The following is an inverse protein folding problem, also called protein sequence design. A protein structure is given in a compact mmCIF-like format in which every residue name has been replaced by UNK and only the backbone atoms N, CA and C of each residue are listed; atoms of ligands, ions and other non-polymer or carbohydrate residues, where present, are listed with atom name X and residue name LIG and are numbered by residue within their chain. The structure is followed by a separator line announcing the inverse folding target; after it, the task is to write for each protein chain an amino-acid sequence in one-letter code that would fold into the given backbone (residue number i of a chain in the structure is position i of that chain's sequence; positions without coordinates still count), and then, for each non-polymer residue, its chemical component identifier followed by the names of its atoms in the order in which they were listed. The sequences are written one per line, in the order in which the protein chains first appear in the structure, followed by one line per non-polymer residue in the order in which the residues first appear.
data_IF_058074549186
#
_entry.id   IF_058074549186
#
_cell.length_a   1.000
_cell.length_b   1.000
_cell.length_c   1.000
_cell.angle_alpha   90.00
_cell.angle_beta   90.00
_cell.angle_gamma   90.00
#
_symmetry.space_group_name_H-M   'P 1'
#
loop_
_entity.id
_entity.type
_entity.pdbx_description
1 polymer ?
#
# COMPACT_ATOMS: atom_id res chain seq x y z
N UNK A 1 1.31 -11.01 -15.47
CA UNK A 1 1.16 -12.50 -14.47
C UNK A 1 0.20 -13.23 -14.66
N UNK A 2 0.10 -14.77 -14.15
CA UNK A 2 -0.98 -15.44 -14.76
C UNK A 2 -2.02 -15.32 -13.53
N UNK A 3 -1.68 -15.01 -12.69
CA UNK A 3 -2.37 -14.91 -10.95
C UNK A 3 -3.38 -13.94 -10.98
N UNK A 4 -2.98 -12.73 -11.63
CA UNK A 4 -3.68 -11.10 -11.47
C UNK A 4 -4.11 -10.54 -12.38
N UNK A 5 -3.72 -11.09 -13.55
CA UNK A 5 -3.29 -9.82 -15.20
C UNK A 5 -2.85 -8.88 -15.49
N UNK A 6 -1.95 -8.30 -14.35
CA UNK A 6 -1.42 -7.58 -14.41
C UNK A 6 -0.11 -7.54 -15.21
N UNK A 7 -0.51 -6.22 -15.66
CA UNK A 7 1.09 -6.01 -17.03
C UNK A 7 2.61 -5.90 -16.23
N UNK A 8 3.33 -6.69 -16.73
CA UNK A 8 4.95 -6.58 -15.74
C UNK A 8 5.34 -4.80 -16.86
N UNK A 9 4.87 -4.92 -17.96
CA UNK A 9 4.74 -3.24 -17.88
C UNK A 9 4.26 -2.46 -17.82
N UNK A 10 5.03 -1.20 -17.34
CA UNK A 10 5.24 0.22 -16.89
C UNK A 10 4.45 0.37 -17.39
N UNK A 11 3.60 1.33 -16.21
CA UNK A 11 1.95 1.94 -16.52
C UNK A 11 1.15 1.29 -15.69
N UNK A 12 1.23 0.14 -15.67
CA UNK A 12 -0.10 -0.69 -14.80
C UNK A 12 -0.36 0.02 -13.64
N UNK A 13 -1.29 1.39 -13.63
CA UNK A 13 -1.72 1.89 -12.57
C UNK A 13 -2.54 1.03 -11.68
N UNK A 14 -3.25 -0.44 -12.40
CA UNK A 14 -4.33 -1.15 -11.24
C UNK A 14 -3.56 -1.76 -10.09
N UNK A 15 -1.98 -1.73 -9.77
CA UNK A 15 -1.02 -2.45 -8.40
C UNK A 15 -1.50 -0.86 -7.43
N UNK A 16 -1.30 -0.25 -7.81
CA UNK A 16 -1.27 1.31 -6.95
C UNK A 16 -2.87 1.68 -6.88
N UNK A 17 -3.90 1.22 -7.88
CA UNK A 17 -5.34 1.16 -7.77
C UNK A 17 -5.44 0.68 -6.50
N UNK A 18 -5.41 -0.90 -6.55
CA UNK A 18 -5.70 -1.79 -5.73
C UNK A 18 -5.52 -2.00 -4.55
N UNK A 19 -3.66 -1.22 -3.98
CA UNK A 19 -3.07 -1.02 -3.31
C UNK A 19 -3.66 0.30 -2.00
N UNK A 20 -4.43 1.06 -2.84
CA UNK A 20 -5.22 2.14 -2.58
C UNK A 20 -6.70 1.62 -1.78
N UNK A 21 -7.58 0.41 -2.96
CA UNK A 21 -8.44 0.22 -2.18
C UNK A 21 -8.26 -0.57 -0.88
N UNK A 22 -7.42 -1.36 -1.10
CA UNK A 22 -7.09 -2.12 0.65
C UNK A 22 -6.72 -1.24 1.87
N UNK A 23 -6.13 -0.14 1.64
CA UNK A 23 -6.16 0.86 2.27
C UNK A 23 -7.28 0.78 3.20
N UNK A 24 -8.36 1.34 3.17
CA UNK A 24 -9.62 1.30 3.34
C UNK A 24 -10.43 0.62 4.63
N UNK A 25 -9.63 -1.04 4.26
CA UNK A 25 -9.79 -1.98 4.66
C UNK A 25 -8.51 -2.27 6.06
N UNK A 26 -7.25 -1.92 5.94
CA UNK A 26 -6.21 -1.98 6.72
C UNK A 26 -5.88 -1.08 7.79
N UNK A 27 -5.95 0.21 7.44
CA UNK A 27 -6.03 1.33 8.30
C UNK A 27 -6.81 1.11 9.64
N UNK A 28 -8.30 0.63 9.26
CA UNK A 28 -9.46 0.04 10.99
C UNK A 28 -9.12 -0.85 11.27
N UNK A 29 -8.69 -2.28 10.57
CA UNK A 29 -8.03 -3.05 11.02
C UNK A 29 -6.54 -3.06 12.00
N UNK A 30 -5.73 -2.24 11.24
CA UNK A 30 -4.34 -1.80 11.63
C UNK A 30 -5.11 -1.30 13.59
N UNK A 31 -5.84 -0.05 13.20
CA UNK A 31 -6.04 0.62 14.74
C UNK A 31 -6.61 0.10 15.54
N UNK A 32 -7.44 -1.02 15.08
CA UNK A 32 -8.35 -1.97 15.93
C UNK A 32 -7.46 -2.50 16.76
N UNK A 33 -6.64 -3.40 16.21
CA UNK A 33 -5.49 -4.11 16.74
C UNK A 33 -4.39 -3.44 17.66
N UNK A 34 -3.97 -2.06 17.40
CA UNK A 34 -3.39 -1.53 18.14
C UNK A 34 -3.84 -1.24 19.46
N UNK A 35 -5.04 -0.99 19.67
CA UNK A 35 -6.17 -0.37 20.51
C UNK A 35 -6.27 -1.70 21.41
N UNK A 36 -6.18 -3.66 20.73
CA UNK A 36 -6.84 -4.50 21.67
C UNK A 36 -5.44 -4.77 22.08
N UNK A 37 -4.28 -4.41 21.95
CA UNK A 37 -2.93 -4.71 22.58
C UNK A 37 -2.71 -3.95 23.52
N UNK A 38 -3.25 -3.08 24.10
CA UNK A 38 -2.90 -1.42 24.54
C UNK A 38 -1.98 -1.14 24.42
N UNK A 39 -1.13 -0.90 23.54
CA UNK A 39 -0.36 -0.47 22.92
C UNK A 39 0.02 1.14 23.07
N UNK A 40 0.89 1.52 23.85
CA UNK A 40 1.30 3.16 24.23
C UNK A 40 1.93 3.88 23.04
N UNK A 41 0.99 5.24 23.04
CA UNK A 41 1.05 5.60 21.78
C UNK A 41 0.40 5.15 20.40
N UNK A 42 -0.57 4.38 20.71
CA UNK A 42 -1.43 3.84 19.74
C UNK A 42 -1.50 5.29 18.36
N UNK A 43 -2.04 6.24 18.63
CA UNK A 43 -2.33 7.29 17.48
C UNK A 43 -0.64 7.58 16.51
N UNK A 44 0.18 7.26 17.63
CA UNK A 44 1.26 7.50 16.86
C UNK A 44 1.29 6.07 16.17
N UNK A 45 1.19 5.54 16.37
CA UNK A 45 1.98 3.63 16.11
C UNK A 45 0.48 3.89 14.30
N UNK A 46 -0.56 4.07 14.79
CA UNK A 46 -1.49 4.06 13.39
C UNK A 46 -1.51 5.02 12.46
N UNK A 47 -0.55 6.34 12.98
CA UNK A 47 -0.32 7.32 12.22
C UNK A 47 0.71 6.97 11.24
N UNK A 48 2.06 6.29 11.91
CA UNK A 48 3.20 5.62 11.65
C UNK A 48 2.77 4.65 10.09
N UNK A 49 1.99 3.59 10.95
CA UNK A 49 1.60 2.63 9.65
C UNK A 49 0.96 3.33 8.22
N UNK A 50 -0.30 3.98 9.00
CA UNK A 50 -0.41 4.84 7.61
C UNK A 50 0.16 6.16 6.61
N UNK A 51 1.05 6.20 7.01
CA UNK A 51 2.14 7.15 6.76
C UNK A 51 3.43 5.88 5.89
N UNK A 52 3.42 4.32 6.01
CA UNK A 52 4.54 4.04 5.55
C UNK A 52 3.61 3.15 5.01
N UNK A 53 2.43 2.98 4.84
CA UNK A 53 1.65 2.79 3.72
C UNK A 53 1.29 3.67 2.63
N UNK A 54 1.04 4.54 3.15
CA UNK A 54 0.66 5.84 1.93
C UNK A 54 1.90 6.32 0.74
N UNK A 55 3.33 6.21 1.81
CA UNK A 55 4.55 6.01 0.76
C UNK A 55 5.03 4.56 -0.17
N UNK A 56 4.36 3.43 0.40
CA UNK A 56 4.27 2.37 -0.48
C UNK A 56 3.43 2.46 -1.99
N UNK A 57 2.43 3.02 -1.86
CA UNK A 57 1.27 3.98 -2.89
C UNK A 57 1.93 4.41 -3.37
N UNK A 58 2.71 5.93 -3.04
CA UNK A 58 3.28 6.84 -3.42
C UNK A 58 4.05 6.36 -4.11
N UNK A 59 5.40 5.65 -4.13
CA UNK A 59 6.19 4.81 -4.96
C UNK A 59 5.79 4.16 -5.85
N UNK A 60 4.77 3.45 -5.75
CA UNK A 60 4.19 2.58 -7.12
C UNK A 60 3.50 3.22 -7.51
N UNK A 61 3.12 4.62 -7.33
CA UNK A 61 2.37 4.98 -8.17
C UNK A 61 3.34 6.02 -9.29
N UNK A 62 4.23 6.38 -8.58
CA UNK A 62 5.82 7.50 -9.17
C UNK A 62 6.06 6.29 -10.47
N UNK A 63 6.13 4.92 -9.78
CA UNK A 63 7.46 4.20 -10.63
C UNK A 63 5.84 3.49 -12.04
N UNK A 64 4.77 3.94 -11.71
CA UNK A 64 4.01 3.36 -12.96
C UNK A 64 4.03 4.70 -13.88
N UNK A 65 4.19 5.75 -12.89
CA UNK A 65 3.94 7.18 -14.36
C UNK A 65 5.20 7.08 -15.13
N UNK A 66 6.35 7.17 -14.55
CA UNK A 66 7.46 6.96 -14.62
C UNK A 66 7.92 6.12 -16.10
N UNK A 67 6.54 4.96 -15.97
CA UNK A 67 7.53 3.79 -16.87
C UNK A 67 7.89 2.48 -16.48
N UNK A 68 8.49 2.60 -15.13
CA UNK A 68 9.73 1.68 -14.71
C UNK A 68 8.89 0.13 -14.36
N UNK A 69 9.56 -0.54 -14.71
CA UNK A 69 8.85 -1.97 -14.57
C UNK A 69 9.12 -1.92 -12.77
N UNK A 70 7.85 -3.12 -12.67
CA UNK A 70 7.83 -3.19 -10.76
C UNK A 70 8.95 -4.57 -10.23
N UNK A 71 9.01 -5.22 -11.07
CA UNK A 71 9.77 -6.37 -11.18
C UNK A 71 11.26 -6.51 -12.77
N UNK A 72 12.10 -5.47 -12.46
CA UNK A 72 13.09 -5.85 -13.68
C UNK A 72 13.27 -7.40 -14.17
N UNK A 73 12.89 -7.73 -14.95
CA UNK A 73 13.38 -9.34 -15.45
C UNK A 73 14.43 -8.87 -16.54
#
# INVERSE_FOLDING_TARGET
MPLVNWSTVARDLRVAHFLRLYSLQALPIVGDLVERYRSSGRTARTIGFAAAYFGLFMLMFVQALLGRPLIAL
#
